data_IF_310181869129
#
_entry.id   IF_310181869129
#
_cell.length_a   1.000
_cell.length_b   1.000
_cell.length_c   1.000
_cell.angle_alpha   90.00
_cell.angle_beta   90.00
_cell.angle_gamma   90.00
#
_symmetry.space_group_name_H-M   'P 1'
#
loop_
_entity.id
_entity.type
_entity.pdbx_description
1 polymer ?
#
# COMPACT_ATOMS: atom_id res chain seq x y z
N UNK A 1 7.72 3.49 5.94
CA UNK A 1 8.51 2.01 5.74
C UNK A 1 9.09 2.04 7.17
N UNK A 2 10.23 2.51 7.19
CA UNK A 2 11.36 1.81 8.56
C UNK A 2 10.38 2.29 10.36
N UNK A 3 9.32 3.08 10.11
CA UNK A 3 8.65 3.43 11.27
C UNK A 3 7.43 2.21 11.26
N UNK A 4 7.27 1.80 10.30
CA UNK A 4 6.05 0.52 10.23
C UNK A 4 7.11 -0.43 11.12
N UNK A 5 8.03 -1.12 9.97
CA UNK A 5 8.83 -2.16 10.05
C UNK A 5 9.37 -2.09 12.32
N UNK A 6 9.81 -1.29 12.42
CA UNK A 6 10.60 -0.93 14.37
C UNK A 6 9.42 -1.36 14.44
N UNK A 7 8.56 -0.33 14.55
CA UNK A 7 7.49 -0.31 15.59
C UNK A 7 6.49 -2.29 15.32
N UNK A 8 6.59 -2.67 14.45
CA UNK A 8 5.95 -4.41 14.21
C UNK A 8 6.99 -4.94 15.19
N UNK A 9 8.41 -5.08 15.05
CA UNK A 9 9.11 -5.96 15.77
C UNK A 9 9.08 -5.55 17.38
N UNK A 10 9.00 -4.43 17.77
CA UNK A 10 8.96 -4.12 18.96
C UNK A 10 7.87 -4.33 19.65
N UNK A 11 6.68 -4.52 18.83
CA UNK A 11 5.39 -5.01 19.40
C UNK A 11 5.02 -6.30 19.27
N UNK A 12 5.55 -7.43 18.86
CA UNK A 12 5.40 -8.56 19.03
C UNK A 12 4.40 -9.49 19.92
N UNK A 13 4.58 -8.88 21.24
CA UNK A 13 3.37 -9.19 22.16
C UNK A 13 2.59 -7.84 22.63
N UNK A 14 2.21 -6.82 22.18
CA UNK A 14 1.53 -5.53 21.90
C UNK A 14 0.29 -5.54 20.69
N UNK A 15 -0.83 -5.88 20.62
CA UNK A 15 -1.96 -5.63 19.82
C UNK A 15 -2.15 -4.76 19.36
N UNK A 16 -2.38 -3.45 20.42
CA UNK A 16 -2.66 -1.99 20.38
C UNK A 16 -1.10 -1.83 18.72
N UNK A 17 0.11 -1.81 19.46
CA UNK A 17 1.10 -1.63 18.73
C UNK A 17 1.29 -2.39 17.26
N UNK A 18 1.14 -3.16 17.14
CA UNK A 18 0.70 -4.17 16.04
C UNK A 18 0.01 -4.02 14.74
N UNK A 19 -1.28 -3.19 15.77
CA UNK A 19 -2.62 -2.54 15.05
C UNK A 19 -1.91 -0.75 14.16
N UNK A 20 -1.07 -0.54 15.24
CA UNK A 20 -0.30 0.87 15.03
C UNK A 20 0.48 0.97 13.59
N UNK A 21 1.36 -0.19 13.67
CA UNK A 21 2.28 -0.59 12.28
C UNK A 21 1.72 -0.88 11.73
N UNK A 22 0.89 -1.53 11.33
CA UNK A 22 -0.16 -1.91 10.21
C UNK A 22 -0.73 -0.95 9.50
N UNK A 23 -1.25 0.28 10.55
CA UNK A 23 -1.86 1.22 9.69
C UNK A 23 -1.46 2.09 8.96
N UNK A 24 0.17 2.24 9.69
CA UNK A 24 1.61 2.84 9.28
C UNK A 24 1.88 2.44 7.73
N UNK A 25 2.25 1.19 7.73
CA UNK A 25 2.16 0.71 6.68
C UNK A 25 1.18 0.35 5.26
N UNK A 26 -0.18 0.98 6.05
CA UNK A 26 -1.05 0.90 4.86
C UNK A 26 -0.87 2.51 4.29
N UNK A 27 -0.61 3.53 5.42
CA UNK A 27 -0.07 5.03 4.83
C UNK A 27 0.55 5.18 4.17
N UNK A 28 1.35 4.44 3.74
CA UNK A 28 2.49 4.57 3.26
C UNK A 28 2.18 3.83 1.63
N UNK A 29 1.37 3.00 1.65
CA UNK A 29 0.87 2.63 0.61
C UNK A 29 0.31 3.19 -0.04
N UNK A 30 -1.05 4.40 0.29
CA UNK A 30 -1.81 5.42 0.08
C UNK A 30 -1.07 6.19 -0.39
N UNK A 31 -0.24 7.08 0.38
CA UNK A 31 0.85 8.15 -0.24
C UNK A 31 1.69 8.10 -1.31
N UNK A 32 1.99 6.35 -1.26
CA UNK A 32 2.56 5.90 -3.05
C UNK A 32 1.70 6.03 -3.75
N UNK A 33 0.17 5.36 -3.80
CA UNK A 33 -0.85 5.45 -4.28
C UNK A 33 -0.99 6.89 -4.97
N UNK A 34 -1.10 8.16 -4.25
CA UNK A 34 -1.64 9.39 -4.01
C UNK A 34 -0.31 9.93 -5.52
N UNK A 35 0.80 9.65 -5.13
CA UNK A 35 2.09 10.08 -5.71
C UNK A 35 2.45 9.79 -7.39
N UNK A 36 1.38 8.35 -7.41
CA UNK A 36 1.70 7.55 -8.65
C UNK A 36 0.35 7.75 -9.48
N UNK A 37 -1.00 8.12 -9.33
CA UNK A 37 -2.09 8.69 -9.55
C UNK A 37 -2.37 10.00 -10.05
N UNK A 38 -1.25 10.98 -9.19
CA UNK A 38 -1.39 12.11 -9.85
C UNK A 38 -0.57 12.45 -10.84
N UNK A 39 0.87 11.37 -10.77
CA UNK A 39 1.97 11.73 -11.52
C UNK A 39 1.34 11.26 -13.17
N UNK A 40 -0.02 10.38 -13.26
CA UNK A 40 -0.91 10.15 -14.62
C UNK A 40 -1.99 11.12 -14.78
N UNK A 41 -2.20 11.46 -13.76
CA UNK A 41 -3.71 12.04 -13.61
C UNK A 41 -3.44 13.81 -13.66
N UNK A 42 -2.36 14.37 -12.87
CA UNK A 42 -2.77 15.76 -12.67
C UNK A 42 -4.00 15.65 -11.63
N UNK A 43 -4.20 14.66 -10.60
CA UNK A 43 -5.35 14.85 -10.05
C UNK A 43 -4.97 13.88 -8.50
N UNK A 44 -5.14 13.97 -8.19
CA UNK A 44 -5.25 13.58 -6.56
C UNK A 44 -6.40 12.99 -6.07
N UNK A 45 -6.29 11.44 -5.42
CA UNK A 45 -7.85 11.03 -5.64
C UNK A 45 -7.71 11.19 -3.79
N UNK A 46 -8.97 11.45 -3.68
CA UNK A 46 -9.72 11.43 -2.59
C UNK A 46 -10.13 10.29 -1.64
N UNK A 47 -11.01 9.18 -2.32
CA UNK A 47 -11.13 8.07 -1.30
C UNK A 47 -10.38 6.86 -1.70
N UNK A 48 -10.75 5.82 -1.54
CA UNK A 48 -10.40 4.45 -1.73
C UNK A 48 -10.56 3.64 -2.82
N UNK A 49 -11.91 4.14 -3.15
CA UNK A 49 -12.83 3.84 -4.55
C UNK A 49 -12.28 4.76 -5.95
N UNK A 50 -11.68 5.87 -5.42
CA UNK A 50 -11.20 7.06 -6.34
C UNK A 50 -9.73 6.55 -6.63
N UNK A 51 -9.10 5.80 -5.48
CA UNK A 51 -7.77 5.30 -6.02
C UNK A 51 -7.59 3.72 -6.50
N UNK A 52 -9.07 2.96 -6.54
CA UNK A 52 -8.98 1.66 -6.71
C UNK A 52 -9.65 1.94 -8.78
N UNK A 53 -10.45 2.79 -8.75
CA UNK A 53 -10.80 3.31 -10.26
C UNK A 53 -9.83 4.33 -10.78
N UNK A 54 -9.09 4.74 -10.35
CA UNK A 54 -7.21 5.02 -11.27
C UNK A 54 -6.67 4.04 -11.62
N UNK A 55 -6.46 3.22 -10.68
CA UNK A 55 -5.03 2.35 -10.58
C UNK A 55 -6.02 1.64 -11.81
N UNK A 56 -7.27 0.94 -12.04
CA UNK A 56 -7.72 0.12 -13.07
C UNK A 56 -7.49 0.50 -13.98
N UNK A 57 -7.90 2.09 -14.51
CA UNK A 57 -7.98 2.98 -15.59
C UNK A 57 -6.53 3.09 -16.16
N UNK A 58 -5.34 3.38 -15.39
CA UNK A 58 -4.24 3.27 -15.53
C UNK A 58 -3.79 2.24 -15.99
N UNK A 59 -3.95 0.53 -15.21
CA UNK A 59 -3.76 -0.33 -15.96
C UNK A 59 -4.27 -0.89 -16.97
N UNK A 60 -5.31 -0.42 -17.46
CA UNK A 60 -5.95 -0.76 -18.74
C UNK A 60 -5.41 0.38 -20.09
N UNK A 61 -4.51 0.72 -19.66
CA UNK A 61 -3.54 2.10 -20.71
C UNK A 61 -2.13 1.74 -20.59
N UNK A 62 -1.70 1.13 -19.96
CA UNK A 62 -0.55 1.30 -19.99
C UNK A 62 0.38 -0.59 -19.35
N UNK A 63 0.05 -0.84 -20.48
CA UNK A 63 0.70 -2.92 -20.20
C UNK A 63 1.92 -2.94 -19.23
N UNK A 64 2.80 -2.12 -18.82
CA UNK A 64 4.03 -2.00 -18.00
C UNK A 64 3.51 -1.79 -16.37
N UNK A 65 2.25 -0.99 -16.58
CA UNK A 65 1.55 -0.82 -15.00
C UNK A 65 0.90 -2.36 -14.64
N UNK A 66 0.25 -2.54 -15.80
CA UNK A 66 -0.77 -3.77 -15.48
C UNK A 66 0.44 -5.11 -15.15
N UNK A 67 1.05 -5.51 -16.09
CA UNK A 67 2.21 -6.63 -15.35
C UNK A 67 2.48 -6.73 -13.59
N UNK A 68 2.54 -5.48 -13.28
CA UNK A 68 2.44 -5.11 -11.79
C UNK A 68 1.43 -5.28 -10.75
N UNK A 69 0.23 -5.41 -11.41
CA UNK A 69 -0.99 -5.44 -10.63
C UNK A 69 -1.18 -4.61 -9.53
N UNK A 70 -0.88 -3.40 -9.51
CA UNK A 70 -0.65 -2.24 -8.26
C UNK A 70 -2.74 -2.40 -8.19
N UNK A 71 -3.66 -2.13 -8.60
CA UNK A 71 -4.83 -2.14 -8.11
C UNK A 71 -5.37 -3.30 -7.03
N UNK A 72 -4.37 -4.77 -7.33
CA UNK A 72 -5.22 -5.56 -6.76
C UNK A 72 -4.31 -5.80 -5.74
N UNK A 73 -3.00 -5.25 -5.75
CA UNK A 73 -1.87 -5.11 -4.25
C UNK A 73 -2.95 -4.29 -3.41
N UNK A 74 -3.09 -3.24 -3.87
CA UNK A 74 -3.84 -1.87 -3.54
C UNK A 74 -4.92 -2.77 -2.41
N UNK A 75 -5.81 -3.22 -2.93
CA UNK A 75 -6.91 -3.36 -2.11
C UNK A 75 -6.38 -4.70 -1.47
N UNK A 76 -5.65 -5.42 -1.55
CA UNK A 76 -5.04 -6.54 -0.71
C UNK A 76 -4.85 -5.90 0.65
N UNK A 77 -4.04 -4.88 0.37
CA UNK A 77 -3.47 -4.38 2.07
C UNK A 77 -4.41 -3.47 2.52
N UNK A 78 -5.09 -2.98 1.96
CA UNK A 78 -6.24 -2.11 2.34
C UNK A 78 -7.17 -3.55 3.30
N UNK A 79 -7.93 -4.59 2.69
CA UNK A 79 -8.00 -5.11 3.25
C UNK A 79 -7.44 -5.63 4.56
N UNK A 80 -5.96 -6.36 4.26
CA UNK A 80 -5.37 -7.04 5.43
C UNK A 80 -4.97 -6.04 6.23
N UNK A 81 -3.99 -4.97 5.92
CA UNK A 81 -3.99 -3.92 7.26
C UNK A 81 -5.21 -3.13 7.60
N UNK A 82 -5.18 -2.86 6.19
CA UNK A 82 -6.74 -1.57 6.93
C UNK A 82 -7.43 -1.95 7.74
N UNK A 83 -8.55 -2.79 7.38
CA UNK A 83 -9.66 -3.69 7.43
C UNK A 83 -9.15 -4.48 8.65
N UNK A 84 -8.77 -5.38 8.10
CA UNK A 84 -9.15 -6.83 9.59
C UNK A 84 -7.48 -6.40 10.53
N UNK A 85 -6.74 -6.17 10.13
CA UNK A 85 -5.56 -5.41 11.91
C UNK A 85 -6.08 -4.47 12.26
N UNK A 86 -5.72 -3.32 11.35
CA UNK A 86 -6.18 -2.17 12.12
C UNK A 86 -7.39 -1.89 12.50
N UNK A 87 -8.97 -1.99 11.56
CA UNK A 87 -9.78 -1.68 12.42
C UNK A 87 -10.94 -2.68 12.95
N UNK A 88 -11.21 -3.99 12.56
CA UNK A 88 -11.31 -5.24 12.97
C UNK A 88 -10.25 -5.22 14.41
N UNK A 89 -9.45 -5.93 14.25
CA UNK A 89 -8.44 -5.97 15.84
C UNK A 89 -8.03 -7.58 15.20
N UNK A 90 -7.90 -7.80 14.29
CA UNK A 90 -7.33 -9.34 13.83
C UNK A 90 -5.94 -8.91 13.67
N UNK A 91 -5.35 -9.74 14.80
CA UNK A 91 -3.63 -9.96 14.92
C UNK A 91 -3.23 -10.90 14.46
N UNK A 92 -3.00 -11.10 13.17
CA UNK A 92 -1.79 -12.54 13.14
C UNK A 92 -0.76 -11.24 12.61
N UNK A 93 0.40 -12.26 13.45
CA UNK A 93 1.41 -11.78 13.18
C UNK A 93 2.05 -12.24 12.01
N UNK A 94 1.87 -13.24 11.52
CA UNK A 94 2.93 -14.07 10.13
C UNK A 94 1.93 -13.14 9.17
N UNK A 95 0.96 -12.82 9.01
CA UNK A 95 0.73 -12.12 7.76
C UNK A 95 0.79 -10.87 7.62
N UNK A 96 0.87 -10.59 9.11
CA UNK A 96 0.98 -8.77 8.89
C UNK A 96 2.83 -8.75 8.73
N UNK A 97 3.38 -9.52 8.90
CA UNK A 97 4.61 -9.48 8.86
C UNK A 97 5.27 -10.11 7.20
N UNK A 98 4.36 -11.04 7.00
CA UNK A 98 4.52 -10.96 4.95
C UNK A 98 3.90 -9.62 4.25
N UNK A 99 2.84 -9.10 5.11
CA UNK A 99 2.22 -8.05 4.15
C UNK A 99 3.01 -6.81 4.51
N UNK A 100 4.15 -6.62 5.47
CA UNK A 100 4.99 -5.57 5.72
C UNK A 100 6.54 -5.98 4.25
N UNK A 101 6.50 -6.84 3.94
CA UNK A 101 7.63 -7.42 2.82
C UNK A 101 6.83 -6.50 1.73
N UNK A 102 6.09 -7.12 1.55
CA UNK A 102 4.84 -6.83 0.44
C UNK A 102 4.69 -5.46 0.20
N UNK A 103 4.58 -4.45 1.34
CA UNK A 103 4.46 -3.39 1.10
C UNK A 103 5.62 -2.68 0.41
N UNK A 104 6.46 -2.89 0.67
CA UNK A 104 8.05 -2.52 0.09
C UNK A 104 8.21 -2.77 -0.93
N UNK A 105 7.73 -3.79 -1.81
CA UNK A 105 7.86 -4.25 -2.98
C UNK A 105 7.08 -3.17 -3.74
N UNK A 106 5.78 -2.98 -3.01
CA UNK A 106 4.85 -1.83 -3.77
C UNK A 106 5.42 -1.05 -3.55
N UNK A 107 6.42 -0.24 -2.57
CA UNK A 107 7.12 1.10 -2.65
C UNK A 107 7.59 1.15 -3.63
N UNK A 108 8.63 0.02 -3.89
CA UNK A 108 9.79 -0.12 -4.38
C UNK A 108 9.09 -0.09 -5.93
N UNK A 109 8.09 -0.75 -6.69
CA UNK A 109 7.52 -0.94 -8.01
C UNK A 109 6.95 0.62 -8.33
N UNK A 110 6.25 1.37 -7.76
CA UNK A 110 5.61 2.38 -7.82
C UNK A 110 7.13 3.63 -7.84
N UNK A 111 8.45 3.64 -7.44
CA UNK A 111 9.30 4.49 -7.12
C UNK A 111 9.93 4.50 -8.30
N UNK A 112 10.03 3.09 -8.80
CA UNK A 112 10.42 2.60 -10.41
C UNK A 112 9.97 3.29 -11.61
N UNK A 113 8.84 3.17 -11.29
CA UNK A 113 7.84 3.96 -12.45
C UNK A 113 7.51 5.03 -12.33
N UNK A 114 7.71 5.77 -11.46
CA UNK A 114 7.35 7.43 -10.87
C UNK A 114 9.27 7.60 -11.90
N UNK A 115 9.73 7.00 -11.65
CA UNK A 115 11.39 7.51 -11.96
C UNK A 115 11.61 7.32 -13.76
N UNK A 116 10.32 6.21 -14.04
CA UNK A 116 10.53 5.79 -15.61
C UNK A 116 9.90 6.87 -16.14
N UNK A 117 8.66 7.21 -15.60
CA UNK A 117 7.11 8.17 -16.66
C UNK A 117 8.44 9.44 -16.64
N UNK A 118 9.43 9.85 -16.05
CA UNK A 118 10.18 11.04 -16.28
C UNK A 118 10.91 11.22 -17.28
N UNK A 119 11.18 9.87 -18.40
CA UNK A 119 11.54 10.16 -19.67
C UNK A 119 11.16 9.40 -20.61
#
# INVERSE_FOLDING_TARGET
MEAAKKGFLESRGDPVRVRDAAEKAWNAVVQATDAFVYAFTGSRPLSHYERRVALRDIERRFEGVKRLGLRDRYMERYKVLHGETFYEGLVDLGEVEVELEKVEEYLKDVELLLKGART
#
